data_IF_892970036993
#
_entry.id   IF_892970036993
#
_cell.length_a   1.000
_cell.length_b   1.000
_cell.length_c   1.000
_cell.angle_alpha   90.00
_cell.angle_beta   90.00
_cell.angle_gamma   90.00
#
_symmetry.space_group_name_H-M   'P 1'
#
loop_
_entity.id
_entity.type
_entity.pdbx_description
1 polymer ?
#
# COMPACT_ATOMS: atom_id res chain seq x y z
N UNK A 1 1.61 18.57 -14.69
CA UNK A 1 0.68 19.18 -14.64
C UNK A 1 1.13 20.57 -15.29
N UNK A 2 -0.16 20.55 -16.61
CA UNK A 2 0.19 22.02 -17.66
C UNK A 2 -0.26 23.32 -16.25
N UNK A 3 0.83 23.83 -16.68
CA UNK A 3 1.36 25.38 -15.77
C UNK A 3 2.00 25.69 -14.92
N UNK A 4 3.10 24.87 -14.31
CA UNK A 4 4.05 24.77 -13.05
C UNK A 4 3.63 24.02 -12.20
N UNK A 5 2.37 23.42 -11.52
CA UNK A 5 1.74 22.89 -10.88
C UNK A 5 2.40 21.81 -9.93
N UNK A 6 3.22 21.25 -10.20
CA UNK A 6 3.84 20.17 -9.51
C UNK A 6 3.86 18.60 -10.31
N UNK A 7 4.53 17.69 -9.14
CA UNK A 7 4.84 16.58 -10.00
C UNK A 7 3.60 15.35 -9.76
N UNK A 8 3.60 14.38 -10.11
CA UNK A 8 2.44 13.36 -10.33
C UNK A 8 2.54 12.36 -10.43
N UNK A 9 1.99 11.20 -10.08
CA UNK A 9 2.46 9.68 -10.34
C UNK A 9 1.60 8.77 -11.36
N UNK A 10 0.30 9.99 -11.47
CA UNK A 10 -0.47 9.27 -12.76
C UNK A 10 -1.07 10.80 -12.89
N UNK A 11 -1.45 10.81 -14.35
CA UNK A 11 -2.16 12.16 -14.87
C UNK A 11 -3.00 10.61 -16.03
N UNK A 12 -4.54 11.00 -16.10
CA UNK A 12 -4.98 10.41 -16.79
C UNK A 12 -6.27 11.59 -17.48
N UNK A 13 -7.08 11.27 -17.86
CA UNK A 13 -7.80 12.08 -19.21
C UNK A 13 -9.37 10.93 -18.84
N UNK A 14 -10.75 11.65 -18.19
CA UNK A 14 -11.82 10.94 -17.98
C UNK A 14 -12.77 10.76 -19.66
N UNK A 15 -12.22 9.03 -19.67
CA UNK A 15 -12.60 9.04 -20.99
C UNK A 15 -14.41 9.67 -21.70
N UNK A 16 -15.11 9.97 -20.46
CA UNK A 16 -16.13 10.35 -21.02
C UNK A 16 -16.57 11.69 -20.77
N UNK A 17 -15.82 12.33 -19.41
CA UNK A 17 -16.41 14.28 -19.75
C UNK A 17 -14.89 14.76 -20.28
N UNK A 18 -13.75 14.44 -20.64
CA UNK A 18 -12.72 14.54 -20.95
C UNK A 18 -11.99 15.70 -19.60
N UNK A 19 -12.47 15.66 -18.78
CA UNK A 19 -10.83 16.23 -17.78
C UNK A 19 -10.04 15.60 -17.20
N UNK A 20 -9.19 16.09 -17.48
CA UNK A 20 -7.72 15.71 -17.03
C UNK A 20 -7.44 15.68 -15.32
N UNK A 21 -7.13 14.56 -15.20
CA UNK A 21 -7.01 14.29 -13.48
C UNK A 21 -5.75 13.83 -13.13
N UNK A 22 -5.49 13.90 -11.89
CA UNK A 22 -4.13 13.27 -11.54
C UNK A 22 -4.08 13.09 -9.85
N UNK A 23 -3.47 11.87 -9.84
CA UNK A 23 -2.96 11.66 -8.60
C UNK A 23 -1.61 11.36 -8.21
N UNK A 24 -1.33 12.03 -7.09
CA UNK A 24 0.17 11.50 -6.51
C UNK A 24 0.42 11.06 -5.43
N UNK A 25 1.40 9.83 -5.16
CA UNK A 25 1.95 9.32 -3.91
C UNK A 25 2.76 10.31 -2.70
N UNK A 26 1.96 10.40 -1.47
CA UNK A 26 2.52 11.44 -1.17
C UNK A 26 3.53 10.13 -0.18
N UNK A 27 5.03 10.43 -0.53
CA UNK A 27 6.22 9.35 -0.11
C UNK A 27 6.54 9.45 1.22
N UNK A 28 6.37 10.59 2.37
CA UNK A 28 6.62 11.02 3.39
C UNK A 28 5.74 10.44 4.40
N UNK A 29 4.46 9.90 4.09
CA UNK A 29 3.57 9.08 4.55
C UNK A 29 3.65 7.59 4.29
N UNK A 30 4.20 7.21 3.98
CA UNK A 30 4.48 5.58 3.80
C UNK A 30 4.98 5.38 4.78
N UNK A 31 4.36 4.49 5.65
CA UNK A 31 4.40 3.83 7.05
C UNK A 31 4.27 2.16 6.73
N UNK A 32 5.13 1.67 7.55
CA UNK A 32 5.08 -0.14 8.11
C UNK A 32 3.61 -0.40 8.37
N UNK A 33 3.05 -1.46 8.03
CA UNK A 33 2.33 -2.50 8.77
C UNK A 33 2.54 -3.45 9.88
N UNK A 34 2.66 -3.19 10.94
CA UNK A 34 3.55 -3.94 13.11
C UNK A 34 2.85 -4.67 13.09
N UNK A 35 3.16 -5.83 14.12
CA UNK A 35 2.59 -6.49 14.91
C UNK A 35 1.37 -5.84 15.48
N UNK A 36 2.15 -4.69 16.04
CA UNK A 36 0.67 -4.02 17.07
C UNK A 36 -0.47 -3.32 15.96
N UNK A 37 -0.22 -3.17 14.81
CA UNK A 37 -1.53 -3.36 14.02
C UNK A 37 -2.43 -4.42 13.62
N UNK A 38 -2.47 -5.20 13.78
CA UNK A 38 -2.45 -6.50 13.87
C UNK A 38 -4.46 -6.54 13.88
N UNK A 39 -5.19 -7.25 13.27
CA UNK A 39 -6.19 -7.12 13.56
C UNK A 39 -7.20 -5.86 12.88
N UNK A 40 -6.60 -4.59 12.65
CA UNK A 40 -6.86 -3.08 12.70
C UNK A 40 -6.51 -2.47 11.68
N UNK A 41 -7.49 -1.52 10.73
CA UNK A 41 -6.92 -0.83 9.50
C UNK A 41 -5.87 0.44 10.11
N UNK A 42 -5.13 0.25 9.69
CA UNK A 42 -3.83 1.00 9.78
C UNK A 42 -3.60 2.30 8.23
N UNK A 43 -3.24 3.41 8.02
CA UNK A 43 -2.57 4.42 7.08
C UNK A 43 -1.92 4.06 6.74
N UNK A 44 -1.35 3.27 5.98
CA UNK A 44 -0.29 3.03 5.15
C UNK A 44 0.40 4.31 4.25
N UNK A 45 -0.37 4.59 3.30
CA UNK A 45 -0.10 5.29 2.45
C UNK A 45 -1.17 6.75 2.13
N UNK A 46 -0.52 7.94 1.94
CA UNK A 46 -1.88 9.28 1.34
C UNK A 46 -1.36 9.46 -0.03
N UNK A 47 -2.38 9.59 -0.65
CA UNK A 47 -2.16 9.98 -2.19
C UNK A 47 -2.93 11.53 -2.35
N UNK A 48 -2.42 12.17 -2.81
CA UNK A 48 -3.29 13.74 -3.23
C UNK A 48 -3.84 13.52 -4.66
N UNK A 49 -5.15 13.92 -4.44
CA UNK A 49 -6.33 13.11 -5.02
C UNK A 49 -6.68 14.70 -5.76
N UNK A 50 -6.72 14.89 -7.72
CA UNK A 50 -7.39 16.29 -8.29
C UNK A 50 -8.31 15.61 -9.29
N UNK A 51 -9.33 15.14 -9.21
CA UNK A 51 -10.48 15.10 -9.91
C UNK A 51 -10.85 13.83 -9.98
N UNK A 52 -9.76 12.92 -9.42
CA UNK A 52 -10.15 11.91 -9.09
C UNK A 52 -9.87 10.79 -8.22
N UNK A 53 -10.29 10.08 -7.38
CA UNK A 53 -10.22 8.89 -5.92
C UNK A 53 -9.88 7.64 -6.13
N UNK A 54 -9.08 6.88 -5.64
CA UNK A 54 -8.90 5.76 -5.74
C UNK A 54 -9.83 4.61 -5.48
N UNK A 55 -10.41 3.74 -5.47
CA UNK A 55 -11.67 3.18 -5.21
C UNK A 55 -11.56 1.54 -4.69
N UNK A 56 -10.44 0.72 -5.10
CA UNK A 56 -10.21 -0.69 -4.90
C UNK A 56 -8.47 -0.49 -4.97
N UNK A 57 -7.88 -1.61 -4.01
CA UNK A 57 -6.15 -1.44 -4.26
C UNK A 57 -6.58 -2.97 -3.86
N UNK A 58 -5.44 -3.51 -4.80
CA UNK A 58 -4.68 -4.78 -5.09
C UNK A 58 -3.02 -4.57 -4.55
N UNK A 59 -3.06 -5.39 -3.55
CA UNK A 59 -1.51 -5.68 -2.98
C UNK A 59 -1.10 -6.66 -3.82
N UNK A 60 -0.18 -6.21 -4.60
CA UNK A 60 0.44 -7.54 -5.78
C UNK A 60 1.79 -7.76 -5.01
N UNK A 61 3.01 -7.46 -5.45
CA UNK A 61 4.05 -7.78 -5.17
C UNK A 61 5.05 -6.57 -4.28
N UNK A 62 6.35 -6.83 -4.13
CA UNK A 62 7.84 -5.56 -3.43
C UNK A 62 7.12 -5.24 -2.17
N UNK A 63 5.96 -6.31 -1.41
CA UNK A 63 6.74 -5.78 -0.19
C UNK A 63 7.55 -6.90 0.51
N UNK A 64 7.97 -6.18 1.70
CA UNK A 64 9.16 -6.55 2.35
C UNK A 64 8.53 -6.56 4.13
N UNK A 65 8.72 -7.83 5.00
CA UNK A 65 8.22 -7.99 6.38
C UNK A 65 9.73 -8.59 7.20
N UNK A 66 9.68 -8.35 8.06
CA UNK A 66 10.66 -8.91 9.23
C UNK A 66 9.62 -9.91 9.88
N UNK A 67 10.57 -10.96 10.49
CA UNK A 67 10.16 -11.99 11.50
C UNK A 67 10.17 -10.80 12.75
N UNK A 68 8.53 -11.34 13.47
CA UNK A 68 8.31 -9.96 14.68
C UNK A 68 9.61 -10.19 16.06
N UNK A 69 10.26 -11.72 16.17
CA UNK A 69 10.65 -12.24 17.52
C UNK A 69 12.06 -12.20 16.42
N UNK A 70 12.56 -12.67 15.60
CA UNK A 70 14.24 -12.97 15.09
C UNK A 70 14.53 -11.98 14.49
N UNK A 71 14.02 -10.79 14.03
CA UNK A 71 14.42 -9.81 12.93
C UNK A 71 14.77 -10.72 11.27
N UNK A 72 14.01 -11.82 10.92
CA UNK A 72 14.59 -12.40 10.12
C UNK A 72 13.83 -11.54 8.99
N UNK A 73 14.28 -11.09 7.72
CA UNK A 73 14.36 -10.55 6.77
C UNK A 73 13.65 -11.20 5.67
N UNK A 74 12.39 -10.97 5.29
CA UNK A 74 11.67 -11.37 4.05
C UNK A 74 11.44 -10.73 2.98
N UNK A 75 12.41 -10.11 1.91
CA UNK A 75 12.55 -9.75 0.62
C UNK A 75 11.76 -9.43 -0.01
N UNK A 76 10.58 -10.35 -0.22
CA UNK A 76 10.24 -10.83 -1.29
C UNK A 76 8.59 -11.54 -0.94
N UNK A 77 7.61 -10.37 -0.19
CA UNK A 77 6.35 -10.73 0.38
C UNK A 77 5.01 -10.61 -0.80
N UNK A 78 4.64 -11.78 -1.30
CA UNK A 78 3.97 -11.52 -2.26
C UNK A 78 2.40 -11.80 -1.98
N UNK A 79 1.69 -10.73 -2.51
CA UNK A 79 0.18 -10.72 -1.59
C UNK A 79 -1.18 -10.57 -2.51
N UNK A 80 -0.46 -11.14 -4.05
CA UNK A 80 -1.48 -11.01 -4.80
C UNK A 80 -3.10 -12.04 -5.15
N UNK A 81 -2.60 -13.00 -3.86
CA UNK A 81 -3.76 -13.90 -3.66
C UNK A 81 -4.47 -13.74 -2.30
N UNK A 82 -4.06 -12.36 -1.76
CA UNK A 82 -4.43 -11.73 -0.46
C UNK A 82 -3.44 -12.50 0.60
N UNK A 83 -3.22 -13.09 0.54
CA UNK A 83 -2.64 -14.03 1.74
C UNK A 83 -0.84 -14.52 1.34
N UNK A 84 0.15 -14.80 1.86
CA UNK A 84 1.92 -15.14 2.21
C UNK A 84 1.63 -15.94 3.27
N UNK A 85 2.80 -17.09 2.95
CA UNK A 85 2.77 -18.11 4.04
C UNK A 85 4.58 -18.13 4.39
N UNK A 86 5.13 -18.14 5.18
CA UNK A 86 6.74 -18.69 4.90
C UNK A 86 7.22 -19.32 6.50
N UNK A 87 8.31 -19.64 6.54
CA UNK A 87 8.87 -20.32 7.55
C UNK A 87 10.32 -19.41 7.97
N UNK A 88 10.21 -19.02 9.38
CA UNK A 88 11.61 -18.21 10.16
C UNK A 88 11.94 -19.52 11.02
N UNK A 89 12.95 -19.97 10.35
CA UNK A 89 14.03 -20.56 10.84
C UNK A 89 14.89 -20.54 11.70
N UNK A 90 15.08 -19.03 12.43
CA UNK A 90 15.70 -18.59 13.30
C UNK A 90 15.07 -18.44 14.55
N UNK A 91 13.56 -18.39 14.40
CA UNK A 91 12.58 -18.62 15.73
C UNK A 91 11.97 -19.72 15.51
N UNK A 92 12.14 -20.76 14.81
CA UNK A 92 11.76 -22.18 14.19
C UNK A 92 9.85 -21.98 14.28
N UNK A 93 9.29 -21.39 13.72
CA UNK A 93 7.74 -21.01 13.60
C UNK A 93 7.49 -20.45 11.91
N UNK A 94 6.07 -21.22 11.94
CA UNK A 94 5.41 -20.27 10.69
C UNK A 94 5.11 -18.95 10.73
N UNK A 95 5.88 -18.22 9.79
CA UNK A 95 4.87 -16.72 9.64
C UNK A 95 3.73 -16.81 8.44
N UNK A 96 3.10 -15.32 8.23
CA UNK A 96 1.90 -15.15 7.65
C UNK A 96 1.23 -14.03 7.40
N UNK A 97 0.88 -13.03 6.17
CA UNK A 97 -0.08 -12.24 6.29
C UNK A 97 -1.61 -12.90 5.71
N UNK A 98 -2.06 -12.54 6.27
CA UNK A 98 -3.63 -13.37 5.93
C UNK A 98 -4.54 -12.79 5.94
N UNK A 99 -6.02 -12.33 5.15
CA UNK A 99 -6.92 -11.74 5.61
C UNK A 99 -6.91 -10.21 5.38
N UNK A 100 -6.01 -10.03 4.45
CA UNK A 100 -5.84 -8.70 3.70
C UNK A 100 -7.07 -7.64 3.37
N UNK A 101 -7.71 -6.92 4.28
CA UNK A 101 -8.68 -5.71 4.20
C UNK A 101 -7.79 -4.41 3.64
N UNK A 102 -8.53 -3.56 2.70
CA UNK A 102 -8.19 -2.19 2.38
C UNK A 102 -9.54 -1.20 2.50
N UNK A 103 -9.41 0.13 3.12
CA UNK A 103 -9.84 0.85 2.88
C UNK A 103 -9.55 2.53 2.80
N UNK A 104 -10.18 3.07 1.83
CA UNK A 104 -9.99 4.50 1.26
C UNK A 104 -11.02 5.29 2.76
N UNK A 105 -9.93 6.49 3.08
CA UNK A 105 -10.53 7.53 3.92
C UNK A 105 -10.19 8.83 3.39
N UNK A 106 -11.12 9.91 2.98
CA UNK A 106 -10.88 11.00 3.18
C UNK A 106 -10.03 12.00 4.16
N UNK A 107 -8.95 11.76 4.02
CA UNK A 107 -7.61 12.95 5.15
C UNK A 107 -7.84 14.13 4.81
N UNK A 108 -8.23 14.82 5.96
CA UNK A 108 -8.22 16.55 6.06
C UNK A 108 -7.35 17.42 6.02
#
# INVERSE_FOLDING_TARGET
LKGGRGHASLVIKCKLCSRENSIDILKDTIKPYTADDSGHLKTMVVFDCRGVEPIEFSPRVGFVAEGAESGTNFPEVELTEGEWFDYDEKASVSVAVGELGHKFITVK
#
